data_IF_071458995358
#
_entry.id   IF_071458995358
#
_cell.length_a   1.000
_cell.length_b   1.000
_cell.length_c   1.000
_cell.angle_alpha   90.00
_cell.angle_beta   90.00
_cell.angle_gamma   90.00
#
_symmetry.space_group_name_H-M   'P 1'
#
loop_
_entity.id
_entity.type
_entity.pdbx_description
1 polymer ?
#
# COMPACT_ATOMS: atom_id res chain seq x y z
N UNK A 1 -5.56 -13.14 -37.15
CA UNK A 1 -6.08 -13.10 -35.61
C UNK A 1 -5.29 -13.56 -34.55
N UNK A 2 -4.69 -12.43 -33.50
CA UNK A 2 -3.55 -13.03 -32.91
C UNK A 2 -4.56 -13.91 -31.87
N UNK A 3 -4.31 -14.81 -31.35
CA UNK A 3 -5.01 -15.94 -30.45
C UNK A 3 -5.08 -14.79 -28.65
N UNK A 4 -6.00 -14.93 -28.25
CA UNK A 4 -6.58 -14.45 -27.33
C UNK A 4 -6.48 -15.26 -25.80
N UNK A 5 -5.11 -15.52 -25.27
CA UNK A 5 -5.44 -15.94 -23.84
C UNK A 5 -6.25 -16.03 -22.84
N UNK A 6 -7.71 -16.57 -22.76
CA UNK A 6 -8.65 -16.29 -22.16
C UNK A 6 -8.85 -17.01 -20.54
N UNK A 7 -8.27 -16.41 -19.32
CA UNK A 7 -8.67 -17.18 -18.12
C UNK A 7 -10.23 -17.65 -18.10
N UNK A 8 -10.19 -18.76 -18.09
CA UNK A 8 -11.57 -19.50 -18.00
C UNK A 8 -11.58 -20.13 -16.42
N UNK A 9 -10.80 -20.20 -15.57
CA UNK A 9 -10.80 -20.88 -14.77
C UNK A 9 -11.65 -20.04 -13.75
N UNK A 10 -12.26 -20.84 -12.59
CA UNK A 10 -13.31 -20.15 -11.64
C UNK A 10 -12.79 -20.47 -10.16
N UNK A 11 -13.41 -19.14 -9.48
CA UNK A 11 -12.71 -19.70 -7.92
C UNK A 11 -13.08 -21.02 -7.58
N UNK A 12 -13.98 -22.15 -8.22
CA UNK A 12 -14.18 -23.09 -7.88
C UNK A 12 -12.96 -24.29 -7.88
N UNK A 13 -12.31 -24.01 -9.36
CA UNK A 13 -11.60 -24.36 -10.13
C UNK A 13 -10.07 -24.33 -9.69
N UNK A 14 -9.74 -23.48 -8.81
CA UNK A 14 -8.53 -22.89 -7.97
C UNK A 14 -8.56 -22.63 -6.43
N UNK A 15 -9.57 -22.28 -5.86
CA UNK A 15 -9.17 -22.61 -4.44
C UNK A 15 -8.80 -24.02 -3.66
N UNK A 16 -8.67 -25.13 -4.03
CA UNK A 16 -7.75 -25.90 -3.36
C UNK A 16 -6.47 -25.91 -3.83
N UNK A 17 -5.91 -24.59 -4.25
CA UNK A 17 -4.70 -24.59 -4.91
C UNK A 17 -4.02 -23.48 -4.05
N UNK A 18 -5.21 -22.91 -2.92
CA UNK A 18 -4.73 -21.28 -2.07
C UNK A 18 -5.22 -21.78 -0.30
N UNK A 19 -4.94 -21.74 0.61
CA UNK A 19 -5.92 -21.67 2.02
C UNK A 19 -6.46 -20.70 1.78
N UNK A 20 -7.83 -20.74 2.69
CA UNK A 20 -8.56 -19.69 2.80
C UNK A 20 -8.63 -18.96 3.27
N UNK A 21 -7.53 -18.44 3.84
CA UNK A 21 -7.10 -17.31 4.76
C UNK A 21 -5.97 -16.71 3.49
N UNK A 22 -5.62 -16.61 3.04
CA UNK A 22 -5.27 -15.95 1.81
C UNK A 22 -5.97 -14.99 0.53
N UNK A 23 -7.06 -15.96 0.43
CA UNK A 23 -8.20 -15.65 -0.21
C UNK A 23 -8.45 -14.64 0.50
N UNK A 24 -8.94 -14.85 1.08
CA UNK A 24 -9.49 -13.42 2.45
C UNK A 24 -8.59 -12.94 2.42
N UNK A 25 -7.41 -12.78 2.80
CA UNK A 25 -6.12 -11.84 3.09
C UNK A 25 -6.19 -10.75 1.20
N UNK A 26 -6.06 -11.57 0.61
CA UNK A 26 -5.99 -10.76 -1.30
C UNK A 26 -7.46 -10.53 -1.23
N UNK A 27 -8.53 -10.64 -0.84
CA UNK A 27 -9.98 -9.97 -0.99
C UNK A 27 -9.49 -8.65 -0.01
N UNK A 28 -9.21 -8.56 1.25
CA UNK A 28 -9.15 -7.86 2.27
C UNK A 28 -8.08 -6.39 1.40
N UNK A 29 -6.78 -6.96 1.01
CA UNK A 29 -6.38 -6.24 0.13
C UNK A 29 -6.37 -5.89 -0.70
N UNK A 30 -7.53 -5.95 -1.41
CA UNK A 30 -8.16 -5.43 -2.95
C UNK A 30 -9.19 -4.62 -2.51
N UNK A 31 -10.00 -4.38 -1.54
CA UNK A 31 -10.72 -3.83 -0.76
C UNK A 31 -10.01 -2.49 0.05
N UNK A 32 -9.20 -3.28 0.34
CA UNK A 32 -7.92 -1.41 1.01
C UNK A 32 -7.35 -0.84 -0.21
N UNK A 33 -7.34 -1.49 -1.08
CA UNK A 33 -6.89 -0.50 -2.41
C UNK A 33 -7.27 0.51 -2.88
N UNK A 34 -8.49 -0.46 -3.14
CA UNK A 34 -9.75 0.36 -3.72
C UNK A 34 -10.16 1.40 -3.10
N UNK A 35 -10.45 1.35 -1.51
CA UNK A 35 -11.08 2.56 -0.67
C UNK A 35 -10.11 3.82 -0.89
N UNK A 36 -8.77 3.27 -0.77
CA UNK A 36 -7.68 4.13 -0.98
C UNK A 36 -7.91 5.33 -2.16
N UNK A 37 -8.18 4.04 -3.33
CA UNK A 37 -8.26 5.31 -4.65
C UNK A 37 -9.57 5.41 -4.44
N UNK A 38 -10.56 5.29 -3.83
CA UNK A 38 -11.95 6.20 -3.91
C UNK A 38 -11.60 7.35 -2.92
N UNK A 39 -11.17 7.27 -1.77
CA UNK A 39 -10.22 8.54 -1.03
C UNK A 39 -9.61 9.40 -1.93
N UNK A 40 -8.47 8.87 -2.70
CA UNK A 40 -7.64 9.85 -3.45
C UNK A 40 -8.69 10.85 -4.43
N UNK A 41 -9.67 9.93 -5.39
CA UNK A 41 -10.50 10.30 -6.02
C UNK A 41 -11.34 11.61 -5.73
N UNK A 42 -12.16 11.13 -4.48
CA UNK A 42 -13.46 12.07 -3.74
C UNK A 42 -12.55 13.07 -3.23
N UNK A 43 -11.40 13.32 -2.83
CA UNK A 43 -10.52 14.88 -2.43
C UNK A 43 -10.08 15.45 -3.33
N UNK A 44 -9.94 14.51 -4.62
CA UNK A 44 -9.55 15.55 -6.05
C UNK A 44 -10.76 15.87 -6.47
N UNK A 45 -12.01 15.42 -6.47
CA UNK A 45 -13.06 15.10 -7.61
C UNK A 45 -14.45 16.54 -6.58
N UNK A 46 -14.60 16.30 -5.67
CA UNK A 46 -15.73 16.04 -4.81
C UNK A 46 -15.54 17.00 -3.66
N UNK A 47 -13.45 17.15 -3.37
CA UNK A 47 -13.02 17.93 -2.18
C UNK A 47 -13.79 17.58 -1.03
N UNK A 48 -14.29 16.16 -0.37
CA UNK A 48 -15.20 16.57 0.49
C UNK A 48 -14.52 14.52 0.68
N UNK A 49 -14.23 13.36 1.92
CA UNK A 49 -14.46 11.86 1.76
C UNK A 49 -14.85 11.81 3.15
N UNK A 50 -15.98 11.11 3.00
CA UNK A 50 -17.04 10.68 4.34
C UNK A 50 -16.56 11.93 5.90
N UNK A 51 -17.23 13.14 5.32
CA UNK A 51 -17.51 14.25 5.80
C UNK A 51 -15.99 15.12 5.81
N UNK A 52 -15.04 14.75 5.85
CA UNK A 52 -13.72 15.46 6.17
C UNK A 52 -13.69 16.04 4.33
N UNK A 53 -13.31 18.02 4.73
CA UNK A 53 -13.10 18.83 3.66
C UNK A 53 -11.56 18.28 3.27
N UNK A 54 -11.34 18.26 2.05
CA UNK A 54 -9.72 18.21 1.83
C UNK A 54 -9.75 18.70 0.41
N UNK A 55 -8.78 19.59 -0.48
CA UNK A 55 -8.87 20.03 -1.32
C UNK A 55 -7.36 19.23 -2.06
N UNK A 56 -7.52 18.10 -2.83
CA UNK A 56 -6.05 17.86 -3.59
C UNK A 56 -5.93 18.36 -4.96
N UNK A 57 -4.48 18.91 -5.64
CA UNK A 57 -4.72 19.95 -6.51
C UNK A 57 -3.60 18.92 -7.62
N UNK A 58 -3.21 18.20 -6.98
CA UNK A 58 -1.75 17.32 -7.67
C UNK A 58 -2.27 16.27 -8.53
N UNK A 59 -1.46 15.75 -9.26
CA UNK A 59 -1.79 14.66 -10.38
C UNK A 59 -1.82 13.36 -9.20
N UNK A 60 -3.26 12.76 -9.49
CA UNK A 60 -3.09 11.42 -9.09
C UNK A 60 -3.44 10.24 -10.69
N UNK A 61 -2.92 9.43 -10.67
CA UNK A 61 -3.27 8.59 -11.70
C UNK A 61 -3.95 7.25 -10.77
N UNK A 62 -5.06 7.24 -10.94
CA UNK A 62 -5.62 5.92 -10.21
C UNK A 62 -5.51 4.67 -10.87
N UNK A 63 -5.24 3.70 -9.70
CA UNK A 63 -5.17 2.42 -10.65
C UNK A 63 -6.39 1.27 -10.39
N UNK A 64 -7.49 1.83 -9.84
CA UNK A 64 -9.17 1.88 -10.06
C UNK A 64 -9.42 0.42 -11.16
N UNK A 65 -9.85 -0.10 -10.65
CA UNK A 65 -10.16 -1.97 -11.58
C UNK A 65 -8.68 -2.63 -11.73
N UNK A 66 -7.42 -2.36 -10.83
CA UNK A 66 -6.42 -2.78 -11.46
C UNK A 66 -6.21 -3.81 -9.70
N UNK A 67 -6.71 -3.82 -8.91
CA UNK A 67 -6.40 -4.65 -7.30
C UNK A 67 -6.21 -5.61 -7.62
N UNK A 68 -6.77 -6.35 -7.97
CA UNK A 68 -6.74 -8.27 -8.21
C UNK A 68 -5.16 -8.38 -8.68
N UNK A 69 -4.85 -7.42 -9.76
CA UNK A 69 -3.29 -8.01 -10.52
C UNK A 69 -2.22 -7.21 -9.59
N UNK A 70 -2.36 -6.33 -8.91
CA UNK A 70 -1.86 -5.95 -7.91
C UNK A 70 -1.59 -7.17 -7.04
N UNK A 71 -2.64 -7.26 -6.22
CA UNK A 71 -2.49 -8.54 -5.14
C UNK A 71 -2.31 -9.49 -5.39
N UNK A 72 -1.86 -10.28 -6.75
CA UNK A 72 -2.23 -11.49 -7.25
C UNK A 72 -0.35 -11.08 -7.23
N UNK A 73 0.42 -10.07 -7.89
CA UNK A 73 1.48 -10.15 -7.97
C UNK A 73 2.18 -10.09 -6.63
N UNK A 74 1.99 -9.40 -5.99
CA UNK A 74 2.06 -9.15 -4.41
C UNK A 74 2.18 -10.40 -3.63
N UNK A 75 1.31 -11.32 -3.62
CA UNK A 75 0.69 -12.20 -3.38
C UNK A 75 2.11 -13.41 -4.14
N UNK A 76 2.55 -13.78 -5.08
CA UNK A 76 3.63 -14.32 -5.64
C UNK A 76 5.20 -14.21 -5.95
N UNK A 77 5.32 -12.81 -5.21
CA UNK A 77 6.22 -12.06 -4.46
C UNK A 77 6.95 -12.18 -2.98
N UNK A 78 8.53 -12.86 -3.16
CA UNK A 78 9.11 -12.34 -2.07
C UNK A 78 9.70 -11.40 -1.36
N UNK A 79 9.20 -10.49 -0.09
CA UNK A 79 9.72 -9.75 0.52
C UNK A 79 10.97 -8.79 0.01
N UNK A 80 11.76 -9.51 -0.36
CA UNK A 80 12.99 -9.04 -0.89
C UNK A 80 13.25 -9.09 -2.63
N UNK A 81 11.95 -9.18 -2.90
CA UNK A 81 11.39 -8.90 -4.42
C UNK A 81 11.63 -7.62 -4.93
N UNK A 82 12.04 -6.96 -6.00
CA UNK A 82 11.63 -6.33 -6.58
C UNK A 82 10.57 -5.74 -7.24
N UNK A 83 9.65 -4.63 -7.58
CA UNK A 83 8.70 -4.43 -8.19
C UNK A 83 8.42 -3.56 -9.03
N UNK A 84 8.77 -3.13 -10.31
CA UNK A 84 8.83 -1.94 -10.73
C UNK A 84 7.07 -1.81 -11.62
N UNK A 85 7.40 -0.40 -11.42
CA UNK A 85 5.58 0.49 -11.31
C UNK A 85 5.60 1.48 -12.57
N UNK A 86 4.10 1.27 -13.04
CA UNK A 86 4.13 2.49 -14.29
C UNK A 86 4.25 4.09 -13.10
N UNK A 87 3.46 5.07 -13.89
CA UNK A 87 2.68 6.44 -12.85
C UNK A 87 1.28 5.97 -12.28
N UNK A 88 0.96 4.46 -12.57
CA UNK A 88 -0.48 4.01 -11.97
C UNK A 88 0.09 3.19 -10.62
N UNK A 89 1.11 3.19 -10.02
CA UNK A 89 1.37 2.41 -8.97
C UNK A 89 1.32 2.28 -8.10
N UNK A 90 0.51 2.94 -7.64
CA UNK A 90 -0.31 3.09 -6.41
C UNK A 90 -0.76 1.91 -5.77
N UNK A 91 -1.38 1.06 -6.66
CA UNK A 91 -2.01 -0.18 -6.71
C UNK A 91 -0.91 -1.58 -6.20
N UNK A 92 0.19 -1.25 -6.83
CA UNK A 92 1.59 -2.03 -6.54
C UNK A 92 2.35 -1.68 -5.58
N UNK A 93 2.46 -1.00 -5.10
CA UNK A 93 3.03 0.02 -4.06
C UNK A 93 2.29 -0.65 -2.60
N UNK A 94 1.15 -0.51 -2.76
CA UNK A 94 -0.10 -0.53 -1.36
C UNK A 94 -0.22 -2.08 -1.28
N UNK A 95 -0.74 -3.13 -2.34
CA UNK A 95 -0.46 -4.15 -2.34
C UNK A 95 1.34 -4.99 -1.78
N UNK A 96 2.00 -4.36 -1.90
CA UNK A 96 3.70 -4.98 -1.87
C UNK A 96 3.98 -4.67 -0.19
N UNK A 97 3.27 -3.38 0.58
CA UNK A 97 3.12 -2.59 1.61
C UNK A 97 2.13 -3.54 2.66
N UNK A 98 1.05 -3.82 1.89
CA UNK A 98 0.14 -4.66 2.26
C UNK A 98 0.63 -6.25 3.01
N UNK A 99 1.71 -6.91 1.72
CA UNK A 99 2.05 -7.88 2.36
C UNK A 99 2.82 -7.98 3.15
N UNK A 100 3.84 -7.06 3.21
CA UNK A 100 5.00 -6.86 4.00
C UNK A 100 4.18 -6.51 5.73
N UNK A 101 3.28 -6.37 5.50
CA UNK A 101 2.81 -5.50 6.92
C UNK A 101 2.07 -7.09 7.51
N UNK A 102 1.73 -7.90 6.75
CA UNK A 102 1.21 -9.23 6.71
C UNK A 102 2.45 -10.21 7.57
N UNK A 103 3.43 -10.01 6.58
CA UNK A 103 4.64 -11.36 6.50
C UNK A 103 5.54 -10.94 7.28
N UNK A 104 5.67 -9.98 7.67
CA UNK A 104 6.65 -9.37 8.57
C UNK A 104 6.53 -9.91 9.96
N UNK A 105 7.74 -10.40 10.89
CA UNK A 105 7.45 -10.80 12.06
C UNK A 105 7.21 -9.75 13.14
N UNK A 106 6.49 -9.65 13.56
CA UNK A 106 5.76 -7.90 14.99
C UNK A 106 6.97 -6.93 15.08
N UNK A 107 7.88 -7.80 15.52
CA UNK A 107 9.42 -7.12 16.04
C UNK A 107 9.74 -6.47 15.33
N UNK A 108 10.34 -7.19 13.90
CA UNK A 108 10.98 -6.43 13.24
C UNK A 108 9.82 -5.49 12.17
N UNK A 109 8.94 -5.85 12.00
CA UNK A 109 7.49 -4.33 11.56
C UNK A 109 7.78 -3.57 12.17
N UNK A 110 7.73 -3.60 13.73
CA UNK A 110 7.17 -2.33 14.47
C UNK A 110 9.13 -1.67 14.66
N UNK A 111 10.41 -2.62 14.46
CA UNK A 111 11.21 -2.26 14.42
C UNK A 111 11.93 -0.68 12.99
N UNK A 112 11.12 -1.50 12.25
CA UNK A 112 11.08 -1.01 10.56
C UNK A 112 10.25 0.54 10.83
N UNK A 113 9.37 0.04 11.00
CA UNK A 113 7.99 1.99 11.57
C UNK A 113 9.25 3.06 12.62
N UNK A 114 9.88 1.97 13.51
CA UNK A 114 10.20 3.17 14.81
C UNK A 114 11.72 3.91 14.34
N UNK A 115 12.64 3.08 13.51
CA UNK A 115 13.58 3.72 12.76
C UNK A 115 13.24 4.42 11.43
N UNK A 116 12.40 4.18 10.84
CA UNK A 116 12.19 4.75 9.50
C UNK A 116 12.09 6.92 10.40
N UNK A 117 13.22 7.24 9.41
CA UNK A 117 12.96 8.80 9.77
C UNK A 117 12.66 9.10 11.34
N UNK A 118 13.68 8.50 11.63
CA UNK A 118 14.19 8.16 13.43
C UNK A 118 12.49 8.65 14.08
N UNK A 119 11.63 7.71 13.64
CA UNK A 119 10.28 7.21 13.92
C UNK A 119 9.13 8.73 14.14
N UNK A 120 9.71 9.86 12.98
CA UNK A 120 8.66 10.92 13.09
C UNK A 120 7.16 10.19 12.57
N UNK A 121 7.43 9.49 11.66
CA UNK A 121 5.84 8.97 11.06
C UNK A 121 5.04 8.12 11.89
N UNK A 122 5.67 7.22 12.91
CA UNK A 122 5.19 6.43 13.45
C UNK A 122 4.45 7.16 14.87
N UNK A 123 5.53 8.41 15.43
CA UNK A 123 4.12 9.16 15.86
C UNK A 123 3.55 9.66 15.69
N UNK A 124 3.45 10.12 14.26
CA UNK A 124 2.37 10.73 14.26
C UNK A 124 0.35 9.84 14.09
N UNK A 125 1.16 8.45 13.29
CA UNK A 125 0.21 7.32 13.27
C UNK A 125 -0.61 6.82 14.48
N UNK A 126 0.30 6.75 15.65
CA UNK A 126 0.23 6.10 16.84
C UNK A 126 -1.26 7.60 17.75
N UNK A 127 -0.93 8.82 16.89
CA UNK A 127 -2.11 9.47 17.53
C UNK A 127 -3.32 9.08 17.20
N UNK A 128 -4.02 8.53 15.80
CA UNK A 128 -4.91 7.97 15.83
C UNK A 128 -5.24 6.62 15.62
N UNK A 129 -4.21 5.60 15.55
CA UNK A 129 -4.14 4.80 15.97
C UNK A 129 -5.05 3.86 16.91
N UNK A 130 -5.96 3.45 16.75
CA UNK A 130 -7.11 3.17 17.81
C UNK A 130 -6.22 1.66 18.94
N UNK A 131 -5.56 0.92 18.48
CA UNK A 131 -4.51 -0.16 19.36
C UNK A 131 -3.14 -0.04 18.99
N UNK A 132 -2.70 0.53 19.68
CA UNK A 132 -1.17 1.00 19.64
C UNK A 132 -0.48 -0.43 19.90
N UNK A 133 -1.21 -1.26 20.78
CA UNK A 133 -0.50 -2.55 20.84
C UNK A 133 -0.43 -3.43 19.70
N UNK A 134 -1.49 -3.62 19.02
CA UNK A 134 -1.69 -4.54 18.01
C UNK A 134 -0.50 -3.91 16.40
N UNK A 135 0.33 -4.47 16.47
CA UNK A 135 1.45 -3.92 15.63
C UNK A 135 1.18 -4.17 14.49
N UNK A 136 0.44 -4.85 13.93
CA UNK A 136 -0.47 -5.14 12.26
C UNK A 136 -1.62 -3.93 12.51
N UNK A 137 -1.77 -3.42 13.24
CA UNK A 137 -3.11 -2.31 12.84
C UNK A 137 -2.10 -1.05 12.75
N UNK A 138 -1.11 -1.35 13.59
CA UNK A 138 0.03 0.27 13.70
C UNK A 138 0.25 0.32 12.21
N UNK A 139 1.12 -0.72 11.56
CA UNK A 139 1.82 -0.98 10.31
C UNK A 139 0.81 -0.73 9.42
N UNK A 140 -0.51 -1.11 9.45
CA UNK A 140 -1.08 -0.87 8.33
C UNK A 140 -1.70 0.72 8.07
N UNK A 141 -2.01 1.13 9.14
CA UNK A 141 -2.22 2.87 9.60
C UNK A 141 -0.33 3.47 8.91
N UNK A 142 0.71 2.88 9.31
CA UNK A 142 2.16 3.71 8.59
C UNK A 142 2.05 3.68 7.67
N UNK A 143 1.35 2.70 6.85
CA UNK A 143 1.54 2.64 5.71
C UNK A 143 0.63 3.13 4.63
N UNK A 144 -0.64 3.57 4.91
CA UNK A 144 -1.64 3.97 4.64
C UNK A 144 -1.40 5.85 4.74
N UNK A 145 -1.03 6.21 5.78
CA UNK A 145 -0.92 7.20 6.05
C UNK A 145 0.41 7.87 5.51
N UNK A 146 1.65 6.85 5.39
CA UNK A 146 2.86 7.17 4.55
C UNK A 146 2.76 7.79 2.94
N UNK A 147 2.02 6.74 2.87
CA UNK A 147 1.34 6.86 1.54
C UNK A 147 0.45 7.91 0.97
N UNK A 148 -0.33 8.16 1.64
CA UNK A 148 -1.34 9.11 1.87
C UNK A 148 -0.28 10.88 1.77
N UNK A 149 0.28 10.83 2.71
CA UNK A 149 1.28 12.12 2.80
C UNK A 149 2.15 11.89 2.04
N UNK A 150 2.79 10.82 1.08
CA UNK A 150 3.49 11.25 -0.45
C UNK A 150 2.67 11.60 -0.99
N UNK A 151 1.67 11.11 -1.59
CA UNK A 151 0.79 11.30 -2.28
C UNK A 151 0.54 13.18 -2.53
N UNK A 152 -0.01 13.73 -1.32
CA UNK A 152 0.08 14.98 -1.10
C UNK A 152 1.17 15.56 -0.98
N UNK A 153 2.39 15.15 -1.17
CA UNK A 153 4.11 16.20 -1.12
C UNK A 153 4.35 16.67 -0.07
N UNK A 154 4.06 15.70 1.30
CA UNK A 154 4.74 16.59 2.91
C UNK A 154 5.69 15.80 2.84
N UNK A 155 6.45 16.75 3.62
CA UNK A 155 7.41 15.92 4.19
C UNK A 155 7.61 15.03 4.86
N UNK A 156 6.86 14.52 5.78
CA UNK A 156 6.58 13.55 7.08
C UNK A 156 6.80 12.04 5.82
N UNK A 157 6.19 12.39 5.04
CA UNK A 157 5.97 10.84 4.02
C UNK A 157 6.87 10.21 3.86
N UNK A 158 7.16 9.12 3.25
CA UNK A 158 7.85 8.12 2.56
C UNK A 158 9.42 8.78 2.03
N UNK A 159 9.53 8.83 1.21
CA UNK A 159 10.54 9.84 0.25
C UNK A 159 10.68 11.42 0.59
N UNK A 160 9.58 12.30 1.57
CA UNK A 160 9.46 13.82 2.18
C UNK A 160 9.03 14.58 0.63
N UNK A 161 7.72 13.32 0.27
CA UNK A 161 6.98 14.21 -0.86
C UNK A 161 7.33 14.17 -2.52
N UNK A 162 8.90 13.63 -2.46
CA UNK A 162 9.47 13.90 -3.76
C UNK A 162 8.50 12.92 -4.73
N UNK A 163 8.71 11.70 -4.42
CA UNK A 163 7.80 10.79 -5.33
C UNK A 163 6.52 10.79 -5.59
N UNK A 164 5.70 11.75 -5.25
CA UNK A 164 4.29 12.19 -5.20
C UNK A 164 3.32 10.63 -6.03
N UNK A 165 2.82 10.44 -6.69
CA UNK A 165 2.25 9.15 -7.86
C UNK A 165 3.09 8.76 -8.44
N UNK A 166 4.11 9.02 -8.51
CA UNK A 166 5.48 8.51 -9.78
C UNK A 166 6.56 7.51 -8.97
N UNK A 167 6.41 7.05 -8.20
CA UNK A 167 6.76 6.06 -7.12
C UNK A 167 7.39 5.17 -7.89
N UNK A 168 9.11 4.80 -8.47
CA UNK A 168 9.46 4.07 -8.24
C UNK A 168 10.03 3.64 -7.30
N UNK A 169 10.28 2.67 -6.81
CA UNK A 169 10.42 1.86 -5.42
C UNK A 169 10.94 0.36 -5.21
N UNK A 170 12.31 -0.02 -4.97
CA UNK A 170 12.69 -0.90 -4.40
C UNK A 170 11.78 -1.73 -3.30
N UNK A 171 11.26 -2.40 -3.68
CA UNK A 171 9.65 -3.01 -2.66
C UNK A 171 10.71 -3.38 -1.63
N UNK A 172 10.26 -2.81 -0.48
CA UNK A 172 9.90 -3.91 1.06
C UNK A 172 11.24 -3.95 2.23
N UNK A 173 12.09 -3.54 2.28
CA UNK A 173 12.99 -2.69 3.16
C UNK A 173 12.26 -1.69 3.17
N UNK A 174 11.13 -0.97 3.96
CA UNK A 174 11.35 0.07 4.05
C UNK A 174 12.56 0.90 5.02
N UNK A 175 13.42 0.94 3.82
CA UNK A 175 14.56 0.82 3.92
C UNK A 175 15.25 1.74 5.06
N UNK A 176 15.61 1.50 6.26
CA UNK A 176 16.69 1.96 7.68
C UNK A 176 18.07 2.21 7.05
N UNK A 177 18.43 2.10 5.97
CA UNK A 177 19.90 1.62 5.37
C UNK A 177 19.93 2.70 4.58
N UNK A 178 19.56 3.61 3.72
CA UNK A 178 19.97 5.09 3.07
C UNK A 178 19.99 6.31 4.06
N UNK A 179 20.54 6.14 5.42
CA UNK A 179 20.91 7.22 6.40
C UNK A 179 22.20 7.16 6.39
N UNK A 180 22.92 7.09 5.53
CA UNK A 180 24.53 7.03 5.81
C UNK A 180 25.23 7.36 4.97
N UNK A 181 24.95 8.82 4.62
CA UNK A 181 26.40 9.21 3.60
C UNK A 181 26.34 10.51 3.60
#
# INVERSE_FOLDING_TARGET
DIPLNTYRKTLKDVKGGFPREDLVAMFRDMRVIREFENMVQAVRTVKNYNGVDYSYTGPAHLSQGQEASAVGQAYALDLDDYTFGTHRSHGEVLARGLAAVRRLGEKELYGIMRDFRGGALLRNVEKFTRNTSDVRELGLNFLLYGFMTELFGREISFTGGLGNSMQDRKSTRLNSSHVSQ
#
